data_IF_855963283463
#
_entry.id   IF_855963283463
#
_cell.length_a   1.000
_cell.length_b   1.000
_cell.length_c   1.000
_cell.angle_alpha   90.00
_cell.angle_beta   90.00
_cell.angle_gamma   90.00
#
_symmetry.space_group_name_H-M   'P 1'
#
loop_
_entity.id
_entity.type
_entity.pdbx_description
1 polymer ?
#
# COMPACT_ATOMS: atom_id res chain seq x y z
N UNK A 1 -9.20 -5.41 -27.61
CA UNK A 1 -10.23 -4.44 -26.51
C UNK A 1 -10.02 -2.74 -27.04
N UNK A 2 -11.23 -2.98 -27.40
CA UNK A 2 -11.84 -1.67 -28.19
C UNK A 2 -11.34 -0.12 -26.60
N UNK A 3 -11.55 0.56 -27.49
CA UNK A 3 -11.90 2.06 -26.02
C UNK A 3 -13.21 1.62 -25.41
N UNK A 4 -14.23 1.44 -26.04
CA UNK A 4 -15.50 1.00 -25.56
C UNK A 4 -15.72 0.13 -24.09
N UNK A 5 -15.21 -1.19 -24.50
CA UNK A 5 -14.57 -2.06 -23.59
C UNK A 5 -13.47 -1.35 -22.28
N UNK A 6 -12.70 -0.53 -22.51
CA UNK A 6 -11.68 -0.51 -21.70
C UNK A 6 -12.60 0.83 -21.05
N UNK A 7 -13.62 1.67 -21.32
CA UNK A 7 -14.25 2.49 -20.45
C UNK A 7 -15.23 2.18 -19.85
N UNK A 8 -15.75 0.64 -20.39
CA UNK A 8 -17.01 -0.03 -19.77
C UNK A 8 -16.18 -0.43 -18.14
N UNK A 9 -15.22 -1.20 -18.39
CA UNK A 9 -14.27 -2.19 -17.44
C UNK A 9 -14.12 -0.92 -16.17
N UNK A 10 -13.49 0.27 -16.46
CA UNK A 10 -13.21 1.79 -15.59
C UNK A 10 -14.62 1.91 -15.03
N UNK A 11 -15.53 2.41 -15.69
CA UNK A 11 -17.01 2.58 -14.63
C UNK A 11 -16.93 1.65 -13.90
N UNK A 12 -17.14 0.46 -14.21
CA UNK A 12 -17.10 -1.00 -12.97
C UNK A 12 -15.89 -0.59 -11.91
N UNK A 13 -15.03 0.27 -11.88
CA UNK A 13 -14.11 0.00 -10.65
C UNK A 13 -15.03 1.15 -9.80
N UNK A 14 -14.83 0.79 -8.45
CA UNK A 14 -15.32 1.23 -7.17
C UNK A 14 -14.27 1.76 -6.68
N UNK A 15 -14.09 2.99 -6.17
CA UNK A 15 -12.55 3.76 -5.76
C UNK A 15 -13.22 4.02 -4.24
N UNK A 16 -12.00 4.58 -3.51
CA UNK A 16 -11.39 5.18 -2.28
C UNK A 16 -11.50 6.08 -2.19
N UNK A 17 -12.30 7.40 -1.20
CA UNK A 17 -11.47 8.44 -1.27
C UNK A 17 -10.48 8.69 -0.05
N UNK A 18 -9.35 9.74 -0.26
CA UNK A 18 -8.08 9.58 0.23
C UNK A 18 -8.23 11.38 0.55
N UNK A 19 -7.87 12.13 1.38
CA UNK A 19 -7.62 13.14 1.26
C UNK A 19 -8.63 14.26 0.25
N UNK A 20 -9.57 13.86 0.33
CA UNK A 20 -10.71 14.78 -0.96
C UNK A 20 -10.29 13.85 -2.48
N UNK A 21 -9.30 13.00 -2.27
CA UNK A 21 -9.38 12.63 -3.80
C UNK A 21 -9.37 11.06 -4.29
N UNK A 22 -10.38 10.73 -5.38
CA UNK A 22 -10.80 9.49 -5.48
C UNK A 22 -9.53 8.17 -6.33
N UNK A 23 -9.63 7.35 -5.39
CA UNK A 23 -8.39 6.50 -5.97
C UNK A 23 -8.99 4.86 -6.03
N UNK A 24 -8.38 4.11 -7.32
CA UNK A 24 -8.72 2.75 -6.82
C UNK A 24 -7.93 2.46 -6.51
N UNK A 25 -8.33 1.34 -6.06
CA UNK A 25 -7.99 0.02 -4.73
C UNK A 25 -7.09 -1.01 -6.02
N UNK A 26 -5.97 -1.96 -6.07
CA UNK A 26 -5.85 -2.87 -7.14
C UNK A 26 -6.57 -3.89 -7.14
N UNK A 27 -7.05 -4.26 -6.17
CA UNK A 27 -7.78 -5.18 -6.68
C UNK A 27 -9.01 -4.95 -7.34
N UNK A 28 -9.24 -3.74 -7.33
CA UNK A 28 -10.09 -3.13 -8.50
C UNK A 28 -9.83 -3.14 -9.83
N UNK A 29 -8.32 -2.97 -10.15
CA UNK A 29 -7.93 -2.57 -11.61
C UNK A 29 -7.86 -4.19 -11.89
N UNK A 30 -7.54 -4.66 -11.36
CA UNK A 30 -7.28 -6.13 -11.55
C UNK A 30 -9.05 -7.00 -12.08
N UNK A 31 -9.58 -6.44 -11.68
CA UNK A 31 -11.41 -6.67 -11.87
C UNK A 31 -11.58 -6.28 -13.33
N UNK A 32 -11.19 -4.91 -13.34
CA UNK A 32 -11.30 -4.50 -14.35
C UNK A 32 -10.26 -4.76 -16.00
N UNK A 33 -8.90 -5.33 -15.32
CA UNK A 33 -8.19 -6.17 -16.28
C UNK A 33 -8.77 -7.22 -16.81
N UNK A 34 -9.30 -8.14 -15.81
CA UNK A 34 -9.89 -9.42 -15.80
C UNK A 34 -11.09 -9.07 -17.20
N UNK A 35 -11.72 -8.25 -17.09
CA UNK A 35 -13.06 -8.05 -17.52
C UNK A 35 -13.00 -7.79 -18.99
N UNK A 36 -11.36 -7.55 -19.60
CA UNK A 36 -11.39 -7.14 -20.53
C UNK A 36 -10.00 -8.24 -21.31
N UNK A 37 -9.53 -8.54 -20.37
CA UNK A 37 -8.62 -9.57 -20.72
C UNK A 37 -8.84 -11.22 -19.77
N UNK A 38 -9.95 -11.93 -19.72
CA UNK A 38 -9.98 -13.01 -19.00
C UNK A 38 -8.49 -13.75 -18.66
N UNK A 39 -8.06 -14.10 -19.90
CA UNK A 39 -7.04 -15.38 -20.23
C UNK A 39 -5.94 -14.18 -20.04
N UNK A 40 -5.50 -12.74 -19.76
CA UNK A 40 -3.76 -11.80 -19.49
C UNK A 40 -3.74 -12.56 -18.46
N UNK A 41 -2.10 -11.82 -18.67
CA UNK A 41 -0.97 -11.63 -17.56
C UNK A 41 -0.69 -11.03 -16.93
N UNK A 42 -0.35 -10.87 -15.52
CA UNK A 42 0.16 -9.95 -14.33
C UNK A 42 0.95 -10.67 -14.33
N UNK A 43 2.30 -10.75 -14.74
CA UNK A 43 3.85 -11.04 -14.10
C UNK A 43 4.28 -10.07 -12.78
N UNK A 44 4.99 -10.84 -11.96
CA UNK A 44 6.04 -10.05 -11.01
C UNK A 44 6.87 -10.45 -11.16
N UNK A 45 8.22 -10.03 -11.06
CA UNK A 45 9.48 -9.76 -10.68
C UNK A 45 10.34 -9.23 -9.52
N UNK A 46 11.25 -9.84 -8.57
CA UNK A 46 11.76 -9.57 -7.96
C UNK A 46 13.20 -8.80 -8.41
N UNK A 47 13.23 -7.64 -9.08
CA UNK A 47 14.53 -6.76 -9.40
C UNK A 47 16.03 -7.02 -8.69
N UNK A 48 15.58 -6.26 -7.25
CA UNK A 48 16.82 -6.63 -6.31
C UNK A 48 15.90 -6.58 -5.03
N UNK A 49 16.58 -7.54 -4.03
CA UNK A 49 16.20 -8.00 -1.99
C UNK A 49 17.52 -7.68 -1.79
N UNK A 50 17.77 -6.40 -1.25
CA UNK A 50 19.06 -6.25 -0.75
C UNK A 50 18.98 -5.37 0.62
N UNK A 51 19.28 -5.72 1.78
CA UNK A 51 19.42 -4.60 2.97
C UNK A 51 17.40 -4.40 3.31
N UNK A 52 17.32 -5.00 3.53
CA UNK A 52 16.01 -4.63 3.69
C UNK A 52 14.56 -4.38 2.58
N UNK A 53 15.18 -3.55 1.39
CA UNK A 53 14.70 -3.44 0.36
C UNK A 53 14.35 -4.22 -0.54
N UNK A 54 13.38 -3.90 -0.93
CA UNK A 54 12.85 -4.79 -2.13
C UNK A 54 12.05 -3.77 -2.95
N UNK A 55 12.93 -4.12 -4.45
CA UNK A 55 12.00 -3.67 -6.17
C UNK A 55 11.94 -4.33 -6.65
N UNK A 56 10.47 -4.22 -7.24
CA UNK A 56 9.64 -5.22 -8.05
C UNK A 56 9.27 -4.43 -9.21
N UNK A 57 9.14 -5.76 -9.98
CA UNK A 57 8.93 -4.85 -11.37
C UNK A 57 7.02 -5.44 -11.80
N UNK A 58 6.36 -5.25 -12.59
CA UNK A 58 5.07 -5.96 -12.88
C UNK A 58 5.41 -5.62 -14.41
N UNK A 59 4.20 -6.82 -15.02
CA UNK A 59 4.18 -6.80 -16.44
C UNK A 59 2.91 -6.82 -16.41
N UNK A 60 1.75 -6.04 -17.51
CA UNK A 60 0.67 -6.93 -17.53
C UNK A 60 0.46 -6.98 -18.79
N UNK A 61 -0.07 -7.72 -19.75
CA UNK A 61 -0.61 -8.02 -21.14
C UNK A 61 -1.52 -9.09 -21.21
N UNK A 62 -1.39 -9.70 -22.58
CA UNK A 62 -1.86 -10.65 -23.00
C UNK A 62 -1.18 -11.46 -23.85
N UNK A 63 -1.60 -13.12 -24.46
CA UNK A 63 -1.06 -13.63 -25.29
C UNK A 63 -1.31 -13.16 -26.78
N UNK A 64 -1.06 -13.15 -27.53
CA UNK A 64 -1.37 -12.69 -29.26
C UNK A 64 -2.45 -14.34 -29.54
N UNK A 65 -3.59 -14.77 -30.09
CA UNK A 65 -4.11 -15.48 -30.20
C UNK A 65 -3.65 -16.07 -31.45
N UNK A 66 -3.09 -14.74 -32.53
CA UNK A 66 -2.68 -15.38 -33.70
C UNK A 66 -1.29 -15.95 -34.22
N UNK A 67 -0.74 -15.69 -32.92
CA UNK A 67 0.61 -16.72 -33.00
C UNK A 67 1.00 -17.91 -32.51
N UNK A 68 1.40 -18.60 -33.18
CA UNK A 68 1.54 -20.26 -32.80
C UNK A 68 2.47 -20.15 -31.51
N UNK A 69 3.25 -19.25 -31.46
CA UNK A 69 3.94 -19.47 -30.54
C UNK A 69 4.22 -18.61 -28.62
N UNK A 70 2.66 -17.90 -28.90
CA UNK A 70 2.23 -17.95 -27.34
C UNK A 70 2.70 -16.36 -27.24
N UNK A 71 3.39 -15.50 -28.62
CA UNK A 71 3.81 -14.01 -28.39
C UNK A 71 2.82 -13.30 -27.40
N UNK A 72 3.65 -12.80 -26.50
CA UNK A 72 2.76 -11.65 -25.13
C UNK A 72 3.19 -10.38 -25.99
N UNK A 73 1.87 -9.86 -25.94
CA UNK A 73 1.91 -8.53 -26.45
C UNK A 73 1.96 -7.71 -24.75
N UNK A 74 2.80 -6.73 -23.85
CA UNK A 74 2.58 -5.93 -22.78
C UNK A 74 1.55 -4.96 -23.36
N UNK A 75 0.74 -4.54 -22.28
CA UNK A 75 0.07 -3.52 -22.35
C UNK A 75 0.68 -2.62 -21.25
N UNK A 76 1.32 -2.81 -20.03
CA UNK A 76 1.59 -1.87 -19.32
C UNK A 76 2.97 -2.46 -18.32
N UNK A 77 3.58 -1.63 -17.77
CA UNK A 77 5.07 -1.72 -16.66
C UNK A 77 5.08 -0.54 -15.96
N UNK A 78 5.25 -1.93 -14.65
CA UNK A 78 4.98 -0.91 -13.42
C UNK A 78 6.13 -1.51 -12.20
N UNK A 79 7.12 -0.50 -11.89
CA UNK A 79 8.19 -0.80 -11.04
C UNK A 79 7.66 -0.17 -9.31
N UNK A 80 7.98 -0.73 -8.21
CA UNK A 80 7.42 -0.32 -7.02
C UNK A 80 9.13 -0.52 -6.12
N UNK A 81 9.24 0.53 -5.02
CA UNK A 81 10.26 -0.15 -3.79
C UNK A 81 9.62 0.30 -2.64
N UNK A 82 9.75 -0.88 -1.49
CA UNK A 82 9.29 -0.94 -0.28
C UNK A 82 10.37 -1.00 0.49
N UNK A 83 10.28 -0.58 1.51
CA UNK A 83 11.74 -0.73 2.81
C UNK A 83 10.92 -1.58 3.80
N UNK A 84 11.66 -2.64 4.47
CA UNK A 84 11.52 -3.25 5.79
C UNK A 84 10.94 -2.18 6.89
N UNK A 85 11.98 -1.31 6.70
CA UNK A 85 11.82 -0.50 8.18
C UNK A 85 11.14 0.63 7.89
N UNK A 86 10.48 0.96 6.93
CA UNK A 86 9.80 1.88 6.41
C UNK A 86 8.17 1.94 7.21
N UNK A 87 8.03 0.96 8.13
CA UNK A 87 6.66 1.34 9.03
C UNK A 87 6.72 -0.34 9.34
N UNK A 88 5.75 -0.32 10.49
CA UNK A 88 5.55 -1.60 11.45
C UNK A 88 5.07 -2.94 10.65
N UNK A 89 3.85 -2.50 9.59
CA UNK A 89 3.23 -3.42 8.48
C UNK A 89 4.48 -3.92 8.15
N UNK A 90 5.30 -3.05 7.04
CA UNK A 90 6.35 -3.58 6.26
C UNK A 90 7.17 -4.26 6.79
N UNK A 91 7.55 -4.34 8.51
CA UNK A 91 8.65 -5.08 9.04
C UNK A 91 8.57 -6.98 9.01
N UNK A 92 7.07 -7.01 7.97
CA UNK A 92 6.15 -8.57 8.04
C UNK A 92 5.97 -8.57 6.48
N UNK A 93 5.75 -7.59 5.76
CA UNK A 93 5.09 -7.52 4.58
C UNK A 93 5.42 -6.67 3.59
N UNK A 94 6.68 -6.35 3.76
CA UNK A 94 7.07 -5.35 2.68
C UNK A 94 7.27 -6.06 1.30
N UNK A 95 7.67 -6.75 0.98
CA UNK A 95 7.83 -7.83 -0.25
C UNK A 95 6.05 -8.06 -1.03
N UNK A 96 5.03 -8.59 0.11
CA UNK A 96 4.29 -8.07 -0.91
C UNK A 96 3.16 -7.12 -1.13
N UNK A 97 3.21 -5.96 -0.10
CA UNK A 97 3.37 -4.57 -0.40
C UNK A 97 3.88 -3.94 -1.67
N UNK A 98 5.26 -4.29 -1.93
CA UNK A 98 6.41 -4.15 -3.03
C UNK A 98 5.40 -5.01 -4.43
N UNK A 99 5.06 -5.91 -3.99
CA UNK A 99 4.67 -6.56 -5.25
C UNK A 99 2.91 -5.38 -5.89
N UNK A 100 1.87 -5.27 -4.62
CA UNK A 100 0.83 -4.69 -4.89
C UNK A 100 0.93 -3.61 -5.28
N UNK A 101 1.85 -2.73 -4.92
CA UNK A 101 2.46 -1.30 -5.58
C UNK A 101 3.19 -1.05 -7.12
N UNK A 102 3.40 -2.37 -7.25
CA UNK A 102 4.14 -2.35 -8.90
C UNK A 102 3.01 -3.19 -9.91
N UNK A 103 2.29 -3.98 -9.39
CA UNK A 103 0.65 -4.35 -9.97
C UNK A 103 -0.03 -3.18 -10.17
N UNK A 104 -0.48 -2.69 -9.02
CA UNK A 104 -1.48 -1.23 -9.50
C UNK A 104 -0.77 -0.68 -10.43
N UNK A 105 0.40 0.23 -10.10
CA UNK A 105 0.84 0.77 -11.71
C UNK A 105 1.05 0.33 -12.89
N UNK A 106 0.90 -1.29 -12.70
CA UNK A 106 1.16 -1.79 -14.53
C UNK A 106 0.31 -1.27 -15.25
N UNK A 107 -1.41 -1.80 -14.07
CA UNK A 107 -2.39 -1.60 -14.37
C UNK A 107 -3.01 -0.44 -14.64
N UNK A 108 -2.38 0.42 -14.17
CA UNK A 108 -2.95 1.81 -14.64
C UNK A 108 -1.85 2.63 -15.39
N UNK A 109 -0.84 2.23 -15.81
CA UNK A 109 -0.31 2.25 -16.96
C UNK A 109 -0.88 1.68 -18.19
N UNK A 110 -1.62 0.38 -17.94
CA UNK A 110 -2.39 -0.19 -18.79
C UNK A 110 -3.82 0.61 -19.16
N UNK A 111 -4.11 1.26 -18.49
CA UNK A 111 -5.49 2.11 -18.68
C UNK A 111 -6.47 1.91 -17.48
N UNK A 112 -5.91 0.93 -16.37
CA UNK A 112 -6.90 0.45 -15.77
C UNK A 112 -7.18 1.36 -14.68
N UNK A 113 -8.30 2.24 -14.38
CA UNK A 113 -8.48 3.13 -13.32
C UNK A 113 -7.47 4.48 -13.34
N UNK A 114 -6.83 4.69 -14.54
CA UNK A 114 -6.13 5.78 -14.68
C UNK A 114 -7.11 7.42 -14.90
N UNK A 115 -8.13 7.47 -15.08
CA UNK A 115 -8.85 8.34 -15.16
C UNK A 115 -8.85 9.16 -13.44
N UNK A 116 -8.94 8.26 -12.02
CA UNK A 116 -8.30 8.82 -11.27
C UNK A 116 -7.20 8.96 -10.43
N UNK A 117 -5.91 7.72 -10.76
CA UNK A 117 -4.73 8.32 -10.62
C UNK A 117 -3.85 7.11 -10.91
N UNK A 118 -2.62 7.58 -11.59
CA UNK A 118 -1.89 6.02 -11.94
C UNK A 118 -0.97 5.43 -10.41
N UNK A 119 -0.87 5.94 -9.40
CA UNK A 119 -1.11 5.23 -7.96
C UNK A 119 -2.09 4.99 -7.34
N UNK A 120 -2.00 3.96 -6.96
CA UNK A 120 -3.41 3.13 -6.54
C UNK A 120 -3.63 3.58 -4.78
N UNK A 121 -4.86 3.25 -4.23
CA UNK A 121 -5.20 3.58 -3.17
C UNK A 121 -4.47 3.06 -1.81
N UNK A 122 -4.01 1.57 -2.01
CA UNK A 122 -2.91 1.43 -1.34
C UNK A 122 -1.22 2.01 -1.32
N UNK A 123 -0.94 1.99 -2.37
CA UNK A 123 0.39 2.86 -2.46
C UNK A 123 0.06 4.62 -2.11
N UNK A 124 -1.05 4.98 -1.85
CA UNK A 124 -0.90 6.86 -1.43
C UNK A 124 -1.44 6.17 0.30
N UNK A 125 -2.21 5.51 0.73
CA UNK A 125 -2.27 5.00 2.16
C UNK A 125 -1.05 4.23 2.47
N UNK A 126 -0.12 3.82 2.21
CA UNK A 126 1.23 3.89 2.63
C UNK A 126 2.26 4.72 2.97
N UNK A 127 2.00 5.51 1.82
CA UNK A 127 2.87 6.72 1.79
C UNK A 127 2.40 7.71 2.90
N UNK A 128 0.80 7.84 2.67
CA UNK A 128 0.51 8.44 4.32
C UNK A 128 0.97 8.34 5.81
N UNK A 129 0.99 6.79 5.81
CA UNK A 129 0.93 6.04 6.97
C UNK A 129 2.70 5.78 7.78
N UNK A 130 3.27 6.04 6.23
CA UNK A 130 4.96 6.21 6.46
C UNK A 130 5.37 7.78 6.62
N UNK A 131 4.36 8.70 7.45
CA UNK A 131 5.07 10.34 7.26
C UNK A 131 4.92 10.28 8.90
N UNK A 132 5.82 11.01 9.51
CA UNK A 132 6.54 11.22 10.75
C UNK A 132 5.28 12.16 11.07
N UNK A 133 4.97 11.72 12.34
CA UNK A 133 3.94 12.43 13.32
C UNK A 133 4.22 14.02 13.24
N UNK A 134 3.08 14.96 13.72
CA UNK A 134 3.26 16.26 13.68
C UNK A 134 3.53 16.77 14.90
N UNK A 135 4.08 17.21 15.52
CA UNK A 135 4.53 18.47 16.34
C UNK A 135 2.77 18.36 17.55
N UNK A 136 2.07 18.94 16.93
CA UNK A 136 0.96 18.74 17.88
C UNK A 136 0.31 17.12 18.41
N UNK A 137 0.90 16.23 17.30
CA UNK A 137 0.47 14.78 17.60
C UNK A 137 1.66 14.32 18.73
N UNK A 138 2.99 14.43 18.71
CA UNK A 138 3.68 14.66 19.63
C UNK A 138 3.28 15.20 20.81
N UNK A 139 2.53 16.01 21.09
CA UNK A 139 2.30 16.68 22.37
C UNK A 139 1.36 16.55 23.13
N UNK A 140 0.22 15.42 22.09
CA UNK A 140 -0.86 14.61 22.25
C UNK A 140 -0.26 13.24 23.07
N UNK A 141 0.72 12.34 21.82
CA UNK A 141 1.24 11.28 22.50
C UNK A 141 2.25 11.58 24.16
N UNK A 142 3.10 12.91 24.01
CA UNK A 142 3.39 12.53 25.16
C UNK A 142 2.57 12.95 26.70
N UNK A 143 1.33 13.62 26.49
CA UNK A 143 -0.01 13.71 27.18
C UNK A 143 -0.04 12.26 27.41
N UNK A 144 -0.70 11.20 26.57
CA UNK A 144 -1.10 10.16 26.72
C UNK A 144 0.04 9.40 27.44
N UNK A 145 1.04 9.51 27.49
CA UNK A 145 1.87 8.57 28.52
C UNK A 145 1.53 9.08 29.47
N UNK A 146 2.01 10.55 30.16
CA UNK A 146 1.66 10.86 31.36
C UNK A 146 0.61 10.19 32.21
N UNK A 147 -0.49 9.71 31.54
CA UNK A 147 -1.44 9.60 31.85
C UNK A 147 -1.93 8.65 31.91
N UNK A 148 -0.55 7.82 31.32
CA UNK A 148 -0.75 5.65 31.52
C UNK A 148 0.31 5.52 32.23
N UNK A 149 0.17 5.48 33.76
CA UNK A 149 1.37 4.29 34.44
C UNK A 149 1.72 3.03 33.75
N UNK A 150 1.38 2.48 33.36
CA UNK A 150 1.90 0.88 32.74
C UNK A 150 2.51 1.27 31.36
N UNK A 151 2.77 2.85 30.89
CA UNK A 151 3.33 3.34 29.85
C UNK A 151 4.47 4.31 29.85
N UNK A 152 5.98 3.50 29.39
CA UNK A 152 6.77 4.93 29.29
C UNK A 152 7.34 5.32 27.92
N UNK A 153 7.82 6.46 28.11
CA UNK A 153 8.43 6.69 26.95
C UNK A 153 9.79 5.66 26.05
N UNK A 154 10.66 5.50 27.14
CA UNK A 154 11.52 4.47 26.77
C UNK A 154 11.05 2.98 26.43
N UNK A 155 10.14 2.30 27.08
CA UNK A 155 9.40 1.67 26.34
C UNK A 155 9.14 1.26 24.76
N UNK A 156 8.31 2.77 24.46
CA UNK A 156 7.85 3.11 23.09
C UNK A 156 8.72 2.81 22.41
N UNK A 157 10.00 3.77 22.69
CA UNK A 157 11.07 3.83 21.85
C UNK A 157 11.16 2.74 21.63
N UNK A 158 12.06 1.63 22.52
CA UNK A 158 12.44 0.45 22.08
C UNK A 158 11.43 -0.37 20.98
N UNK A 159 9.94 -0.88 21.55
CA UNK A 159 8.91 -0.96 20.79
C UNK A 159 9.12 -0.80 19.24
N UNK A 160 9.09 0.36 19.01
CA UNK A 160 8.83 0.87 17.76
C UNK A 160 10.17 1.18 16.95
N UNK A 161 11.29 0.75 18.14
CA UNK A 161 12.92 0.74 17.41
C UNK A 161 13.04 2.36 16.78
N UNK A 162 12.87 2.92 17.31
CA UNK A 162 12.98 4.48 16.85
C UNK A 162 13.75 5.34 17.90
N UNK A 163 14.70 6.37 17.56
CA UNK A 163 15.58 7.20 18.08
C UNK A 163 14.63 8.30 19.64
N UNK A 164 13.28 8.89 18.79
CA UNK A 164 12.64 9.87 19.85
C UNK A 164 11.64 9.47 19.24
N UNK A 165 10.77 10.63 19.48
CA UNK A 165 9.23 10.37 19.48
C UNK A 165 8.89 10.69 18.54
N UNK A 166 9.44 11.94 17.72
CA UNK A 166 9.63 12.87 16.40
C UNK A 166 9.45 11.95 15.60
N UNK A 167 10.25 10.77 16.02
CA UNK A 167 10.57 10.13 14.56
C UNK A 167 9.35 9.05 14.12
N UNK A 168 8.59 9.03 15.09
CA UNK A 168 7.17 7.69 15.19
C UNK A 168 6.34 8.21 13.70
N UNK A 169 5.84 7.22 13.27
CA UNK A 169 5.06 7.65 12.07
C UNK A 169 3.84 7.60 12.42
N UNK A 170 2.80 7.64 11.16
CA UNK A 170 1.62 7.62 11.63
C UNK A 170 1.06 6.31 12.06
N UNK A 171 1.75 5.76 11.35
CA UNK A 171 1.46 3.85 11.56
C UNK A 171 1.35 3.35 12.72
N UNK A 172 2.90 3.63 13.17
CA UNK A 172 3.18 3.80 14.37
C UNK A 172 2.02 4.20 15.37
N UNK A 173 1.98 5.46 15.16
CA UNK A 173 1.06 6.35 16.29
C UNK A 173 -0.93 5.65 16.29
N UNK A 174 -0.91 5.22 15.08
CA UNK A 174 -2.03 4.23 15.23
C UNK A 174 -1.71 2.77 15.96
N UNK A 175 -1.03 2.37 15.87
CA UNK A 175 -0.59 0.89 16.46
C UNK A 175 -0.36 1.28 17.58
N UNK A 176 -0.16 2.15 18.10
CA UNK A 176 0.04 2.66 19.83
C UNK A 176 -1.33 2.76 20.39
N UNK A 177 -2.33 3.80 19.40
CA UNK A 177 -3.38 3.95 20.08
C UNK A 177 -4.48 2.72 20.12
N UNK A 178 -4.25 1.93 19.27
CA UNK A 178 -4.78 0.09 19.88
C UNK A 178 -4.20 -0.34 20.92
N UNK A 179 -2.97 -0.39 20.73
CA UNK A 179 -2.67 -0.92 22.63
C UNK A 179 -3.16 -0.06 23.53
N UNK A 180 -3.48 0.86 23.53
CA UNK A 180 -3.66 1.47 25.09
C UNK A 180 -5.50 1.80 24.43
N UNK A 181 -6.18 1.62 23.49
CA UNK A 181 -7.40 1.07 23.22
C UNK A 181 -7.58 -0.22 24.41
N UNK A 182 -6.99 -0.96 23.84
CA UNK A 182 -7.38 -2.53 24.50
C UNK A 182 -6.73 -2.68 25.98
N UNK A 183 -5.70 -1.69 26.25
CA UNK A 183 -5.10 -1.89 27.97
C UNK A 183 -6.18 -1.75 28.52
N UNK A 184 -6.97 -0.21 28.17
CA UNK A 184 -8.12 0.55 29.17
C UNK A 184 -8.94 -0.71 28.73
N UNK A 185 -9.22 -1.38 27.89
CA UNK A 185 -10.72 -2.04 27.91
C UNK A 185 -10.43 -3.47 29.11
N UNK A 186 -8.99 -4.13 29.15
CA UNK A 186 -8.77 -4.69 29.94
C UNK A 186 -9.42 -4.49 31.39
N UNK A 187 -8.49 -3.48 31.70
CA UNK A 187 -8.64 -2.88 33.21
C UNK A 187 -10.19 -2.32 33.87
N UNK A 188 -10.48 -1.81 32.86
CA UNK A 188 -12.36 -2.06 32.58
C UNK A 188 -13.10 -3.15 33.21
N UNK A 189 -13.10 -4.40 32.89
CA UNK A 189 -13.33 -5.77 32.63
C UNK A 189 -12.89 -6.17 34.22
N UNK A 190 -11.87 -6.00 34.98
CA UNK A 190 -11.55 -6.33 36.36
C UNK A 190 -12.19 -5.15 37.37
#
# INVERSE_FOLDING_TARGET
>A
MTYEELKQANEAITTTTIKNKEYAEVPQRIKAFRMCYPEGFIKTNIESLENGVCLMRAVVGFYDPTSPYLREIVLGTGTAFERQDSSFINKTSYIENCETSAIGRALGMAGFGIDVSVASAEEVQNAMLNQKITDVQVKSLKLTIKNNPNVTEKGILEYFEIEKLEDMTLANLRTFTEMINEMEKKDAKK
#
